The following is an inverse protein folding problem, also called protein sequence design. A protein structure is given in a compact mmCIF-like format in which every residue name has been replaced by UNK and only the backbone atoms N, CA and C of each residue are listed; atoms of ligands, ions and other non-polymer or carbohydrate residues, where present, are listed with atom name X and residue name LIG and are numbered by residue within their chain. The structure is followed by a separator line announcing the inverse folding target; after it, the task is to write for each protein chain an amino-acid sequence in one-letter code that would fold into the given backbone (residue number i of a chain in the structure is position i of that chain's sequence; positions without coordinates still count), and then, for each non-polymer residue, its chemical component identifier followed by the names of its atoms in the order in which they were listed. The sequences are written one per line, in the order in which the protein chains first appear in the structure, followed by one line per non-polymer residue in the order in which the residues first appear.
data_IF_396707157533
#
_entry.id   IF_396707157533
#
_cell.length_a   1.000
_cell.length_b   1.000
_cell.length_c   1.000
_cell.angle_alpha   90.00
_cell.angle_beta   90.00
_cell.angle_gamma   90.00
#
_symmetry.space_group_name_H-M   'P 1'
#
loop_
_entity.id
_entity.type
_entity.pdbx_description
1 polymer ?
#
# COMPACT_ATOMS: atom_id res chain seq x y z
N UNK A 1 -6.72 12.87 -2.33
CA UNK A 1 -5.12 12.54 -2.45
C UNK A 1 -4.39 12.79 -3.83
N UNK A 2 -3.46 13.42 -4.31
CA UNK A 2 -2.30 13.77 -5.11
C UNK A 2 -2.48 12.44 -6.03
N UNK A 3 -1.87 11.23 -5.56
CA UNK A 3 -2.08 9.70 -6.03
C UNK A 3 -3.45 9.71 -7.07
N UNK A 4 -4.55 9.79 -6.24
CA UNK A 4 -5.85 9.75 -7.12
C UNK A 4 -6.29 10.57 -7.99
N UNK A 5 -5.68 12.12 -7.84
CA UNK A 5 -5.91 12.94 -8.82
C UNK A 5 -4.98 12.91 -10.30
N UNK A 6 -3.98 12.39 -9.96
CA UNK A 6 -2.81 11.93 -11.36
C UNK A 6 -3.53 10.17 -11.58
N UNK A 7 -4.11 9.88 -10.94
CA UNK A 7 -4.52 8.07 -11.59
C UNK A 7 -5.37 8.21 -12.65
N UNK A 8 -6.94 9.22 -12.20
CA UNK A 8 -7.75 9.50 -12.96
C UNK A 8 -7.08 10.65 -14.12
N UNK A 9 -6.17 11.10 -14.64
CA UNK A 9 -5.84 11.62 -15.79
C UNK A 9 -4.67 10.89 -16.58
N UNK A 10 -4.72 9.43 -15.75
CA UNK A 10 -3.66 8.63 -16.51
C UNK A 10 -4.46 7.76 -17.56
N UNK A 11 -4.17 7.58 -18.75
CA UNK A 11 -4.67 6.77 -19.46
C UNK A 11 -3.70 5.04 -19.84
N UNK A 12 -4.05 4.65 -18.80
CA UNK A 12 -3.54 3.50 -18.79
C UNK A 12 -4.31 1.96 -18.96
N UNK A 13 -3.65 1.07 -19.49
CA UNK A 13 -4.41 -0.28 -20.05
C UNK A 13 -3.48 -0.99 -19.11
N UNK A 14 -4.07 -1.84 -18.32
CA UNK A 14 -4.08 -2.39 -17.07
C UNK A 14 -4.01 -4.08 -17.67
N UNK A 15 -3.30 -4.83 -17.79
CA UNK A 15 -3.30 -6.14 -18.37
C UNK A 15 -3.82 -7.26 -17.14
N UNK A 16 -4.67 -7.68 -16.83
CA UNK A 16 -5.18 -8.75 -15.78
C UNK A 16 -4.26 -9.11 -15.22
N UNK A 17 -3.38 -10.27 -16.01
CA UNK A 17 -1.99 -10.66 -15.32
C UNK A 17 -1.77 -10.05 -14.41
N UNK A 18 -1.32 -8.40 -14.59
CA UNK A 18 -0.21 -7.89 -13.36
C UNK A 18 -1.45 -7.54 -12.48
N UNK A 19 -2.94 -7.97 -12.38
CA UNK A 19 -3.88 -7.74 -11.98
C UNK A 19 -4.48 -8.58 -10.83
N UNK A 20 -4.04 -9.59 -11.32
CA UNK A 20 -4.11 -11.25 -10.68
C UNK A 20 -2.50 -11.55 -9.68
N UNK A 21 -1.57 -10.74 -10.51
CA UNK A 21 -0.43 -10.91 -9.89
C UNK A 21 -0.37 -10.42 -8.46
N UNK A 22 -1.20 -8.83 -8.49
CA UNK A 22 -1.70 -8.37 -7.21
C UNK A 22 -2.65 -8.91 -6.21
N UNK A 23 -3.60 -9.37 -7.04
CA UNK A 23 -4.20 -9.57 -5.90
C UNK A 23 -3.91 -11.31 -5.09
N UNK A 24 -3.55 -11.90 -6.18
CA UNK A 24 -1.87 -13.13 -4.68
C UNK A 24 -1.12 -12.11 -3.89
N UNK A 25 -0.54 -10.74 -4.59
CA UNK A 25 0.06 -10.73 -3.54
C UNK A 25 -0.70 -10.33 -2.17
N UNK A 26 -1.71 -9.30 -2.49
CA UNK A 26 -2.17 -9.01 -1.01
C UNK A 26 -3.64 -9.91 -0.24
N UNK A 27 -3.65 -10.99 -0.57
CA UNK A 27 -3.72 -12.19 -0.18
C UNK A 27 -2.80 -13.09 0.78
N UNK A 28 -1.32 -13.05 0.01
CA UNK A 28 -0.28 -13.69 0.82
C UNK A 28 -0.07 -12.43 2.37
N UNK A 29 0.05 -10.95 1.79
CA UNK A 29 0.21 -9.62 2.59
C UNK A 29 -1.06 -10.10 4.13
N UNK A 30 -2.27 -10.59 3.58
CA UNK A 30 -3.35 -10.53 4.72
C UNK A 30 -2.93 -11.87 5.54
N UNK A 31 -2.70 -12.87 4.91
CA UNK A 31 -2.43 -14.30 5.42
C UNK A 31 -1.15 -14.31 6.23
N UNK A 32 -0.52 -13.41 5.81
CA UNK A 32 1.07 -13.27 6.73
C UNK A 32 0.41 -12.54 7.95
N UNK A 33 -0.06 -11.29 8.03
CA UNK A 33 -0.48 -10.43 8.64
C UNK A 33 -1.37 -11.48 10.00
N UNK A 34 -1.94 -12.51 9.37
CA UNK A 34 -3.14 -12.96 10.35
C UNK A 34 -2.83 -14.03 10.79
N UNK A 35 -1.36 -14.50 10.46
CA UNK A 35 -0.45 -15.74 10.70
C UNK A 35 0.92 -15.27 12.07
N UNK A 36 0.70 -13.96 12.04
CA UNK A 36 1.15 -13.42 12.81
C UNK A 36 0.57 -12.81 14.27
N UNK A 37 -0.85 -12.53 14.04
CA UNK A 37 -1.78 -13.13 15.29
C UNK A 37 -1.98 -14.84 15.90
N UNK A 38 -1.79 -15.72 14.96
CA UNK A 38 -1.84 -16.93 15.39
C UNK A 38 -3.63 -17.53 14.43
N UNK A 39 -4.25 -16.88 13.17
CA UNK A 39 -4.89 -17.03 13.06
C UNK A 39 -4.67 -17.10 11.36
N UNK A 40 -5.05 -18.52 10.92
CA UNK A 40 -5.09 -19.17 9.56
C UNK A 40 -6.05 -18.65 8.73
N UNK A 41 -5.51 -18.08 6.88
CA UNK A 41 -6.87 -17.20 6.44
C UNK A 41 -7.68 -18.10 5.88
N UNK A 42 -7.57 -19.43 6.04
CA UNK A 42 -8.73 -20.34 5.51
C UNK A 42 -9.45 -20.35 6.57
N UNK A 43 -9.23 -20.51 7.92
CA UNK A 43 -10.19 -20.84 8.84
C UNK A 43 -11.21 -18.92 8.84
N UNK A 44 -10.62 -18.30 8.69
CA UNK A 44 -11.31 -17.11 8.79
C UNK A 44 -12.45 -16.96 7.81
N UNK A 45 -11.56 -17.46 6.03
CA UNK A 45 -12.57 -17.90 5.34
C UNK A 45 -13.90 -18.01 5.51
N UNK A 46 -13.83 -19.25 6.06
CA UNK A 46 -14.72 -20.21 6.42
C UNK A 46 -16.14 -20.02 7.20
N UNK A 47 -15.06 -19.43 8.29
CA UNK A 47 -16.03 -18.70 9.87
C UNK A 47 -16.90 -17.47 9.04
N UNK A 48 -16.19 -16.92 7.70
CA UNK A 48 -17.32 -15.35 7.08
C UNK A 48 -17.81 -16.88 6.23
N UNK A 49 -18.25 -17.96 5.76
CA UNK A 49 -18.81 -18.39 4.55
C UNK A 49 -18.26 -17.76 3.20
N UNK A 50 -17.25 -17.37 3.44
CA UNK A 50 -16.55 -16.97 2.27
C UNK A 50 -15.65 -18.06 1.37
N UNK A 51 -15.31 -17.66 0.17
CA UNK A 51 -14.12 -18.84 -0.63
C UNK A 51 -12.96 -17.77 -0.71
N UNK A 52 -11.84 -18.40 -0.81
CA UNK A 52 -10.54 -17.40 -1.54
C UNK A 52 -10.82 -17.35 -2.72
N UNK A 53 -11.98 -17.78 -3.51
CA UNK A 53 -12.04 -16.72 -5.24
C UNK A 53 -12.44 -15.73 -4.54
N UNK A 54 -13.97 -15.51 -3.79
CA UNK A 54 -14.86 -15.12 -3.69
C UNK A 54 -14.13 -13.49 -3.18
N UNK A 55 -12.96 -13.70 -2.12
CA UNK A 55 -11.75 -12.93 -1.46
C UNK A 55 -11.55 -12.27 -2.29
N UNK A 56 -10.39 -13.18 -3.34
CA UNK A 56 -9.88 -12.34 -4.76
C UNK A 56 -10.68 -11.63 -5.37
N UNK A 57 -11.30 -12.04 -6.34
CA UNK A 57 -12.47 -11.11 -6.31
C UNK A 57 -12.67 -9.56 -5.86
N UNK A 58 -13.39 -9.66 -4.32
CA UNK A 58 -12.98 -8.74 -3.78
C UNK A 58 -12.12 -7.48 -3.88
N UNK A 59 -10.89 -8.09 -3.79
CA UNK A 59 -9.63 -7.68 -3.69
C UNK A 59 -9.24 -6.94 -5.18
N UNK A 60 -10.10 -7.72 -6.36
CA UNK A 60 -9.27 -7.25 -7.76
C UNK A 60 -9.51 -6.16 -8.11
N UNK A 61 -10.65 -4.64 -7.80
CA UNK A 61 -10.48 -3.61 -7.69
C UNK A 61 -9.56 -2.91 -7.11
N UNK A 62 -8.98 -3.04 -6.33
CA UNK A 62 -7.73 -2.27 -5.22
C UNK A 62 -6.91 -3.12 -6.31
N UNK A 63 -6.30 -4.08 -6.37
CA UNK A 63 -5.36 -4.53 -6.99
C UNK A 63 -5.10 -3.91 -7.89
N UNK A 64 -6.43 -3.95 -8.78
CA UNK A 64 -6.23 -3.04 -9.88
C UNK A 64 -6.08 -1.09 -9.47
N UNK A 65 -6.41 -0.58 -8.84
CA UNK A 65 -6.17 0.64 -8.81
C UNK A 65 -4.38 0.68 -8.05
N UNK A 66 -3.93 -0.23 -7.16
CA UNK A 66 -2.87 -0.28 -6.97
C UNK A 66 -1.43 -0.51 -8.24
N UNK A 67 -1.89 -1.30 -8.93
CA UNK A 67 -1.26 -1.82 -10.22
C UNK A 67 -1.42 -0.44 -10.74
N UNK A 68 -2.54 0.45 -11.18
CA UNK A 68 -2.55 1.33 -12.10
C UNK A 68 -1.54 2.59 -11.10
N UNK A 69 -1.53 2.93 -10.17
CA UNK A 69 -0.70 3.96 -9.30
C UNK A 69 0.90 3.70 -9.40
N UNK A 70 1.11 1.99 -8.85
CA UNK A 70 2.50 1.88 -9.38
C UNK A 70 3.33 2.34 -10.81
N UNK A 71 2.23 2.02 -11.74
CA UNK A 71 3.03 1.75 -13.28
C UNK A 71 2.67 3.64 -13.81
N UNK A 72 2.05 4.68 -13.04
CA UNK A 72 2.02 5.88 -13.33
C UNK A 72 3.28 6.15 -12.85
N UNK A 73 3.36 6.06 -11.69
CA UNK A 73 4.29 6.13 -10.76
C UNK A 73 5.82 5.74 -11.40
N UNK A 74 6.05 5.10 -11.98
CA UNK A 74 7.07 4.02 -12.64
C UNK A 74 7.11 5.18 -14.04
N UNK A 75 5.98 5.52 -14.67
CA UNK A 75 6.70 6.60 -16.26
C UNK A 75 6.41 7.62 -15.41
N UNK A 76 6.11 8.48 -14.51
CA UNK A 76 6.09 9.54 -14.15
C UNK A 76 7.99 9.74 -13.42
N UNK A 77 8.39 8.68 -12.71
CA UNK A 77 9.98 8.78 -12.22
C UNK A 77 10.53 8.51 -13.17
N UNK A 78 10.81 7.77 -14.01
CA UNK A 78 11.26 7.69 -15.52
C UNK A 78 11.18 8.97 -16.29
N UNK A 79 10.21 9.50 -16.60
CA UNK A 79 10.18 10.82 -17.43
C UNK A 79 10.66 11.90 -17.01
N UNK A 80 10.69 11.79 -15.94
CA UNK A 80 11.61 12.79 -15.00
C UNK A 80 12.66 12.82 -14.58
N UNK A 81 13.47 11.20 -14.88
CA UNK A 81 15.02 11.18 -14.14
C UNK A 81 15.01 11.31 -12.95
N UNK A 82 13.92 10.34 -12.00
CA UNK A 82 13.93 10.43 -10.60
C UNK A 82 14.89 9.29 -10.29
N UNK A 83 15.88 9.63 -9.63
CA UNK A 83 17.23 8.52 -9.40
C UNK A 83 17.50 8.84 -8.30
N UNK A 84 17.33 7.29 -7.16
CA UNK A 84 18.34 7.51 -5.72
C UNK A 84 19.63 7.24 -5.94
N UNK A 85 20.50 8.41 -5.03
CA UNK A 85 21.91 8.25 -5.24
C UNK A 85 22.45 7.52 -4.16
N UNK A 86 23.63 6.88 -4.24
CA UNK A 86 24.40 6.11 -3.04
C UNK A 86 24.42 6.34 -2.16
N UNK A 87 24.30 8.15 -1.76
CA UNK A 87 24.36 8.99 -0.39
C UNK A 87 22.97 8.60 0.30
N UNK A 88 21.70 8.83 -0.54
CA UNK A 88 20.26 8.77 -0.56
C UNK A 88 20.07 7.55 0.38
N UNK A 89 20.75 6.24 -0.65
CA UNK A 89 20.44 4.82 0.16
C UNK A 89 21.24 4.89 1.31
N UNK A 90 22.49 5.09 1.40
CA UNK A 90 23.04 5.00 2.84
C UNK A 90 22.32 5.67 4.25
N UNK A 91 22.33 6.68 3.88
CA UNK A 91 21.24 7.79 4.71
C UNK A 91 20.12 6.82 5.02
N UNK A 92 19.04 6.30 4.16
CA UNK A 92 17.55 5.81 4.33
C UNK A 92 18.23 4.30 5.45
N UNK A 93 19.32 3.52 4.94
CA UNK A 93 19.71 2.08 5.53
C UNK A 93 20.42 2.92 6.89
N UNK A 94 20.88 3.95 7.03
CA UNK A 94 21.33 4.28 8.55
C UNK A 94 19.62 4.73 9.29
N UNK A 95 19.05 5.07 8.86
CA UNK A 95 17.59 5.11 9.32
C UNK A 95 16.81 4.41 9.48
N UNK A 96 16.76 2.93 8.70
CA UNK A 96 16.33 1.92 9.02
C UNK A 96 17.20 1.03 10.18
N UNK A 97 18.03 0.92 10.22
CA UNK A 97 19.37 0.40 11.05
C UNK A 97 18.73 0.88 12.48
N UNK A 98 18.72 2.36 12.83
CA UNK A 98 18.52 2.82 13.93
C UNK A 98 16.85 2.09 14.57
N UNK A 99 16.06 2.32 13.40
CA UNK A 99 14.72 1.84 13.59
C UNK A 99 14.45 0.80 14.07
N UNK A 100 15.71 -0.66 14.18
CA UNK A 100 15.55 -1.56 14.00
C UNK A 100 16.86 -2.06 15.24
N UNK A 101 16.92 -0.97 15.18
CA UNK A 101 17.98 -1.08 16.77
C UNK A 101 19.31 -1.99 16.38
N UNK A 102 19.48 -1.74 15.39
CA UNK A 102 20.70 -2.73 14.13
C UNK A 102 21.71 -1.81 14.15
N UNK A 103 22.87 -2.35 13.96
CA UNK A 103 23.83 -1.90 13.33
C UNK A 103 23.69 -1.83 11.71
N UNK A 104 24.10 -0.42 11.15
CA UNK A 104 23.61 -0.53 9.75
C UNK A 104 24.58 -1.40 8.84
N UNK A 105 25.71 -2.06 9.05
CA UNK A 105 26.67 -2.94 8.36
C UNK A 105 25.86 -4.17 8.63
N UNK A 106 24.79 -4.47 9.74
CA UNK A 106 24.59 -5.67 9.49
C UNK A 106 23.14 -5.54 9.17
N UNK A 107 22.85 -4.65 9.00
CA UNK A 107 21.13 -4.59 8.32
C UNK A 107 21.18 -5.07 6.59
N UNK A 108 22.93 -4.10 5.94
CA UNK A 108 23.29 -4.20 4.87
C UNK A 108 24.32 -5.80 4.48
N UNK A 109 24.15 -6.65 5.20
CA UNK A 109 24.67 -7.90 4.75
C UNK A 109 23.18 -8.93 5.41
N UNK A 110 22.44 -8.35 5.64
CA UNK A 110 21.14 -8.73 5.68
C UNK A 110 20.18 -8.80 4.58
N UNK A 111 20.80 -7.63 3.58
CA UNK A 111 20.10 -7.21 2.28
C UNK A 111 20.32 -8.35 1.26
N UNK A 112 19.96 -8.94 1.11
CA UNK A 112 20.51 -10.29 -0.45
C UNK A 112 21.35 -9.34 -1.43
N UNK A 113 21.82 -9.98 -1.80
CA UNK A 113 22.58 -9.12 -3.28
C UNK A 113 21.70 -8.69 -4.36
N UNK A 114 21.21 -7.43 -4.33
CA UNK A 114 20.35 -7.53 -5.35
C UNK A 114 18.85 -6.68 -5.19
N UNK A 115 18.95 -6.85 -3.77
CA UNK A 115 17.63 -6.53 -2.62
C UNK A 115 18.04 -5.01 -2.42
N UNK A 116 18.89 -4.06 -2.39
CA UNK A 116 19.57 -3.16 -2.06
C UNK A 116 18.46 -2.35 -3.40
N UNK A 117 17.97 -2.53 -3.68
CA UNK A 117 17.08 -2.00 -5.09
C UNK A 117 15.69 -1.81 -4.95
N UNK A 118 15.14 -2.54 -3.12
CA UNK A 118 13.99 -2.10 -2.59
C UNK A 118 13.96 -0.98 -1.72
N UNK A 119 15.43 -0.35 -0.83
CA UNK A 119 15.74 0.84 -0.66
C UNK A 119 15.46 2.31 -1.95
N UNK A 120 16.53 1.87 -2.71
CA UNK A 120 16.71 2.61 -4.37
C UNK A 120 15.05 3.18 -4.63
N UNK A 121 13.95 1.93 -4.68
CA UNK A 121 12.70 2.25 -5.21
C UNK A 121 12.63 2.92 -4.29
N UNK A 122 12.22 2.05 -2.90
CA UNK A 122 11.42 3.23 -2.13
C UNK A 122 12.19 4.44 -1.89
N UNK A 123 13.22 5.21 -1.94
CA UNK A 123 13.76 6.52 -1.91
C UNK A 123 12.78 6.70 -3.74
N UNK A 124 13.12 6.42 -4.90
CA UNK A 124 12.24 7.23 -6.30
C UNK A 124 10.81 7.24 -5.93
N UNK A 125 10.28 6.68 -5.24
CA UNK A 125 8.45 6.52 -5.51
C UNK A 125 8.46 7.79 -4.34
N UNK A 126 9.17 7.92 -3.02
CA UNK A 126 9.03 9.01 -2.48
C UNK A 126 9.14 10.27 -3.18
N UNK A 127 10.44 10.24 -4.09
CA UNK A 127 11.25 11.34 -4.74
C UNK A 127 10.15 11.94 -5.82
N UNK A 128 9.47 10.94 -6.29
CA UNK A 128 8.32 11.06 -7.21
C UNK A 128 6.99 11.43 -7.16
N UNK A 129 6.60 11.39 -5.51
CA UNK A 129 5.39 11.57 -4.68
C UNK A 129 5.13 12.84 -4.77
N UNK A 130 6.62 13.57 -3.69
CA UNK A 130 7.31 14.95 -3.31
C UNK A 130 7.02 15.58 -4.66
N UNK A 131 7.49 15.18 -6.07
CA UNK A 131 7.73 16.14 -7.22
C UNK A 131 5.94 16.36 -7.74
N UNK A 132 5.12 15.11 -7.30
CA UNK A 132 3.76 14.81 -7.77
C UNK A 132 3.53 16.37 -7.17
N UNK A 133 3.17 16.03 -6.00
CA UNK A 133 2.79 17.34 -4.96
C UNK A 133 3.17 18.72 -4.79
N UNK A 134 4.42 18.81 -5.50
CA UNK A 134 4.86 20.22 -5.89
C UNK A 134 4.50 21.28 -7.07
N UNK A 135 3.99 20.00 -7.71
CA UNK A 135 3.33 20.26 -9.12
C UNK A 135 1.98 20.70 -9.22
N UNK A 136 1.46 19.38 -7.98
CA UNK A 136 -0.21 19.63 -7.74
C UNK A 136 -0.75 21.61 -7.47
N UNK A 137 -1.17 21.95 -7.97
CA UNK A 137 -1.87 23.25 -8.26
C UNK A 137 -3.09 22.85 -6.59
N UNK A 138 -2.13 23.16 -5.23
CA UNK A 138 -4.00 22.99 -4.46
C UNK A 138 -4.97 23.80 -5.17
N UNK A 139 -5.72 23.26 -6.15
CA UNK A 139 -7.15 23.12 -6.17
C UNK A 139 -7.63 23.12 -4.42
N UNK A 140 -8.15 23.90 -3.72
CA UNK A 140 -8.87 23.79 -3.26
C UNK A 140 -9.83 23.24 -3.00
N UNK A 141 -9.57 22.44 -1.78
CA UNK A 141 -10.52 20.49 -1.80
C UNK A 141 -11.94 21.19 -2.24
N UNK A 142 -12.31 19.73 -3.22
CA UNK A 142 -13.34 19.77 -3.91
C UNK A 142 -14.34 19.90 -2.17
N UNK A 143 -15.39 20.45 -1.86
CA UNK A 143 -16.40 20.82 -1.50
C UNK A 143 -16.65 18.70 -1.05
N UNK A 144 -17.35 18.16 0.02
CA UNK A 144 -17.50 16.93 0.38
C UNK A 144 -18.69 16.82 -0.46
N UNK A 145 -18.66 15.81 -1.62
CA UNK A 145 -19.47 15.25 -2.27
C UNK A 145 -20.06 15.08 -1.15
N UNK A 146 -21.07 15.47 -1.15
CA UNK A 146 -22.14 14.93 0.45
C UNK A 146 -22.44 13.14 -0.32
N UNK A 147 -21.43 12.56 0.62
CA UNK A 147 -22.30 11.08 0.82
C UNK A 147 -23.73 11.11 1.42
N UNK A 148 -24.72 10.64 0.46
CA UNK A 148 -26.06 10.91 1.14
C UNK A 148 -26.38 9.60 1.65
N UNK A 149 -25.91 8.84 2.67
CA UNK A 149 -26.20 8.03 3.75
C UNK A 149 -25.53 8.68 5.11
N UNK A 150 -26.49 9.38 6.06
CA UNK A 150 -26.91 9.16 7.01
C UNK A 150 -28.24 9.42 7.72
N UNK A 151 -28.36 8.44 8.70
CA UNK A 151 -29.98 7.81 9.39
C UNK A 151 -30.15 6.62 9.00
N UNK A 152 -29.95 5.91 9.66
CA UNK A 152 -30.04 5.22 11.00
C UNK A 152 -30.34 3.88 11.45
N UNK A 153 -29.57 3.64 12.46
CA UNK A 153 -30.17 2.64 13.14
C UNK A 153 -28.62 1.76 13.92
N UNK A 154 -28.95 2.87 15.29
CA UNK A 154 -27.90 2.51 16.57
C UNK A 154 -28.48 1.23 16.72
N UNK A 155 -27.91 0.49 17.14
CA UNK A 155 -28.16 -1.20 18.25
C UNK A 155 -27.21 -0.71 19.24
N UNK A 156 -27.79 0.22 20.40
CA UNK A 156 -27.11 0.26 21.65
C UNK A 156 -27.16 -1.07 22.33
N UNK A 157 -25.42 -1.22 22.53
CA UNK A 157 -25.13 -2.64 23.74
C UNK A 157 -25.42 -1.66 24.96
N UNK A 158 -25.99 -2.64 25.87
CA UNK A 158 -26.42 -1.82 26.93
C UNK A 158 -24.77 -2.69 27.75
N UNK A 159 -24.55 -1.53 28.72
CA UNK A 159 -23.59 -1.77 29.52
C UNK A 159 -24.19 -2.91 31.17
N UNK A 160 -23.05 -3.55 31.19
CA UNK A 160 -22.74 -5.09 32.19
C UNK A 160 -23.13 -4.64 33.42
N UNK A 161 -23.92 -5.71 34.09
CA UNK A 161 -23.27 -5.35 35.80
C UNK A 161 -22.38 -6.57 35.94
N UNK A 162 -21.04 -6.50 36.43
CA UNK A 162 -20.49 -6.73 37.32
C UNK A 162 -21.37 -6.90 38.66
N UNK A 163 -20.96 -8.65 39.05
CA UNK A 163 -21.04 -8.61 39.93
C UNK A 163 -20.44 -10.73 40.00
N UNK A 164 -19.46 -10.51 41.06
CA UNK A 164 -19.47 -11.91 42.06
C UNK A 164 -18.46 -13.15 41.65
#
# INVERSE_FOLDING_TARGET
NVIRAVNANAKVDIPDVMVDQEVDRMVDEQSNQMRYQGIELDQYLSYLGQTLDTFKEQLRDSARERVQTRLVLEAVSEAQAVEATEEEIEEEIGKMAKMYQMEADELKKRIPEGEDNFVAEAIIHRKTVEWLVSKAVPTAAPEPVADDSEEEKQAELPAEPETT
#
